data_IF_964702413272
#
_entry.id   IF_964702413272
#
_cell.length_a   1.000
_cell.length_b   1.000
_cell.length_c   1.000
_cell.angle_alpha   90.00
_cell.angle_beta   90.00
_cell.angle_gamma   90.00
#
_symmetry.space_group_name_H-M   'P 1'
#
loop_
_entity.id
_entity.type
_entity.pdbx_description
1 polymer ?
#
# COMPACT_ATOMS: atom_id res chain seq x y z
N UNK A 1 -8.91 18.69 -3.84
CA UNK A 1 -9.83 17.62 -3.05
C UNK A 1 -8.60 16.57 -2.74
N UNK A 2 -8.65 16.40 -1.43
CA UNK A 2 -7.73 14.93 -0.88
C UNK A 2 -8.02 14.10 -1.56
N UNK A 3 -7.19 13.12 -2.13
CA UNK A 3 -7.39 11.76 -2.45
C UNK A 3 -6.64 10.94 -1.74
N UNK A 4 -7.10 9.81 -0.54
CA UNK A 4 -5.91 9.21 0.22
C UNK A 4 -5.96 7.54 -0.41
N UNK A 5 -4.74 7.40 -0.26
CA UNK A 5 -4.92 5.78 -0.64
C UNK A 5 -4.21 5.32 0.81
N UNK A 6 -5.27 4.05 1.38
CA UNK A 6 -4.90 3.84 2.51
C UNK A 6 -3.89 2.21 2.04
N UNK A 7 -3.23 1.69 2.51
CA UNK A 7 -2.84 0.59 2.11
C UNK A 7 -2.30 -0.32 3.76
N UNK A 8 -2.47 -1.75 3.06
CA UNK A 8 -2.19 -2.75 3.90
C UNK A 8 -1.44 -3.59 3.61
N UNK A 9 -0.20 -3.33 3.71
CA UNK A 9 0.85 -4.93 3.20
C UNK A 9 0.93 -6.04 3.64
N UNK A 10 0.93 -7.18 2.99
CA UNK A 10 0.52 -8.69 3.28
C UNK A 10 1.94 -9.15 2.66
N UNK A 11 2.02 -10.35 2.82
CA UNK A 11 3.46 -11.20 2.06
C UNK A 11 3.69 -11.13 0.79
N UNK A 12 2.01 -12.04 0.51
CA UNK A 12 1.69 -11.92 -0.93
C UNK A 12 0.75 -11.15 -1.70
N UNK A 13 -0.11 -10.52 -0.92
CA UNK A 13 -1.30 -10.05 -1.30
C UNK A 13 -1.35 -8.46 -0.40
N UNK A 14 -1.70 -7.40 -1.07
CA UNK A 14 -1.61 -5.94 -0.66
C UNK A 14 -3.20 -5.79 -0.83
N UNK A 15 -3.28 -5.44 0.47
CA UNK A 15 -4.83 -4.39 0.41
C UNK A 15 -4.74 -3.14 0.35
N UNK A 16 -5.33 -2.55 -0.44
CA UNK A 16 -5.93 -1.08 -0.48
C UNK A 16 -7.29 -0.51 -0.94
N UNK A 17 -7.41 1.06 0.03
CA UNK A 17 -8.23 1.46 -1.11
C UNK A 17 -8.36 3.03 -1.07
N UNK A 18 -8.84 3.56 -1.95
CA UNK A 18 -8.91 5.16 -2.53
C UNK A 18 -10.23 5.47 -2.34
N UNK A 19 -9.84 6.42 -1.00
CA UNK A 19 -10.61 7.74 -0.84
C UNK A 19 -10.73 8.52 -1.20
N UNK A 20 -11.79 9.65 -1.51
CA UNK A 20 -11.69 10.80 -1.73
C UNK A 20 -12.38 11.61 -0.64
N UNK A 21 -11.60 13.04 0.21
CA UNK A 21 -12.25 13.21 1.40
C UNK A 21 -13.18 14.89 0.81
N UNK A 22 -14.30 15.27 0.96
CA UNK A 22 -14.79 16.45 0.64
C UNK A 22 -15.37 16.74 2.11
N UNK A 23 -15.95 18.12 2.16
CA UNK A 23 -16.57 18.71 3.40
C UNK A 23 -17.35 17.88 3.94
N UNK A 24 -17.43 17.15 4.67
CA UNK A 24 -18.55 16.26 5.66
C UNK A 24 -18.43 15.03 4.87
N UNK A 25 -17.85 14.37 3.81
CA UNK A 25 -18.83 13.64 2.83
C UNK A 25 -17.14 12.73 2.54
N UNK A 26 -17.18 11.15 2.52
CA UNK A 26 -16.06 10.33 2.11
C UNK A 26 -16.96 9.78 1.04
N UNK A 27 -15.98 9.36 0.19
CA UNK A 27 -16.26 8.66 -1.03
C UNK A 27 -15.47 7.44 -1.37
N UNK A 28 -16.06 6.40 -1.32
CA UNK A 28 -14.40 5.57 -1.68
C UNK A 28 -14.88 5.18 -3.14
N UNK A 29 -13.57 5.46 -3.80
CA UNK A 29 -13.42 5.93 -5.14
C UNK A 29 -13.31 4.21 -5.53
N UNK A 30 -11.77 3.42 -4.77
CA UNK A 30 -11.92 2.18 -5.28
C UNK A 30 -11.23 1.16 -3.82
N UNK A 31 -11.37 0.27 -4.17
CA UNK A 31 -10.79 -0.75 -3.44
C UNK A 31 -10.37 -2.20 -3.72
N UNK A 32 -9.51 -2.80 -3.56
CA UNK A 32 -9.10 -3.85 -3.71
C UNK A 32 -7.51 -4.57 -3.05
N UNK A 33 -7.79 -5.57 -3.80
CA UNK A 33 -6.09 -6.35 -3.19
C UNK A 33 -4.92 -6.43 -4.36
N UNK A 34 -3.87 -6.08 -4.30
CA UNK A 34 -3.18 -6.24 -5.32
C UNK A 34 -2.63 -7.73 -5.03
N UNK A 35 -2.70 -8.50 -6.00
CA UNK A 35 -2.56 -9.87 -6.08
C UNK A 35 -1.18 -10.25 -6.69
N UNK A 36 -0.03 -11.14 -6.14
CA UNK A 36 1.30 -11.09 -7.06
C UNK A 36 0.86 -12.97 -7.02
N UNK A 37 1.65 -13.18 -8.24
CA UNK A 37 2.11 -14.85 -8.92
C UNK A 37 2.53 -15.38 -8.09
N UNK A 38 1.62 -16.27 -7.32
CA UNK A 38 1.98 -17.29 -6.69
C UNK A 38 3.22 -18.33 -6.70
N UNK A 39 4.32 -19.06 -6.06
CA UNK A 39 5.25 -19.47 -5.91
C UNK A 39 6.39 -18.74 -6.61
N UNK A 40 6.16 -17.36 -7.51
CA UNK A 40 6.67 -16.39 -8.39
C UNK A 40 8.60 -15.93 -6.73
N UNK A 41 9.82 -15.98 -7.55
CA UNK A 41 10.47 -15.46 -6.66
C UNK A 41 9.96 -14.06 -6.16
N UNK A 42 10.51 -14.06 -4.86
CA UNK A 42 10.04 -12.48 -3.80
C UNK A 42 10.58 -11.23 -4.56
N UNK A 43 12.05 -11.28 -5.79
CA UNK A 43 11.88 -10.39 -6.41
C UNK A 43 10.81 -9.58 -7.80
N UNK A 44 10.38 -10.88 -8.00
CA UNK A 44 9.03 -10.37 -9.03
C UNK A 44 8.08 -9.78 -8.57
N UNK A 45 7.54 -10.63 -7.23
CA UNK A 45 6.18 -10.13 -6.45
C UNK A 45 6.66 -8.55 -5.97
N UNK A 46 7.79 -8.78 -5.66
CA UNK A 46 7.77 -7.13 -5.22
C UNK A 46 7.85 -5.67 -6.40
N UNK A 47 8.23 -6.69 -7.51
CA UNK A 47 7.87 -6.06 -8.97
C UNK A 47 6.64 -5.35 -9.33
N UNK A 48 5.77 -6.79 -8.97
CA UNK A 48 4.36 -6.86 -9.27
C UNK A 48 3.76 -5.83 -8.28
N UNK A 49 4.00 -5.84 -7.40
CA UNK A 49 3.57 -5.18 -6.23
C UNK A 49 3.75 -3.30 -6.95
N UNK A 50 4.81 -3.12 -7.08
CA UNK A 50 5.51 -1.79 -7.27
C UNK A 50 4.79 -0.85 -8.45
N UNK A 51 4.50 -2.05 -10.09
CA UNK A 51 3.63 -1.55 -11.21
C UNK A 51 2.13 -1.75 -10.83
N UNK A 52 2.16 -2.63 -9.95
CA UNK A 52 0.39 -2.03 -9.64
C UNK A 52 -0.26 -1.00 -9.29
N UNK A 53 1.00 -0.43 -7.88
CA UNK A 53 0.52 0.11 -7.04
C UNK A 53 0.79 1.78 -7.70
N UNK A 54 1.93 1.97 -8.59
CA UNK A 54 1.94 2.86 -9.99
C UNK A 54 0.45 3.18 -10.68
N UNK A 55 0.27 1.99 -11.07
CA UNK A 55 -1.02 1.97 -11.80
C UNK A 55 -2.04 3.04 -10.96
N UNK A 56 -2.55 2.44 -10.28
CA UNK A 56 -3.39 2.90 -8.91
C UNK A 56 -3.10 4.44 -8.66
N UNK A 57 -1.73 4.64 -8.28
CA UNK A 57 -1.62 6.01 -7.97
C UNK A 57 -2.07 7.11 -9.16
N UNK A 58 -1.28 6.88 -10.10
CA UNK A 58 -1.63 7.76 -11.62
C UNK A 58 -3.00 7.70 -11.87
N UNK A 59 -3.71 6.66 -11.56
CA UNK A 59 -5.43 6.55 -12.30
C UNK A 59 -6.37 7.25 -11.51
N UNK A 60 -6.23 7.26 -10.12
CA UNK A 60 -7.03 8.49 -9.04
C UNK A 60 -6.52 9.31 -8.54
N UNK A 61 -4.98 9.75 -9.01
CA UNK A 61 -4.73 11.40 -8.64
C UNK A 61 -4.24 11.77 -7.46
N UNK A 62 -3.71 10.32 -6.82
CA UNK A 62 -3.40 10.02 -5.25
C UNK A 62 -2.64 11.28 -4.67
N UNK A 63 -3.39 12.18 -3.53
CA UNK A 63 -2.47 13.21 -3.22
C UNK A 63 -2.07 12.93 -1.70
N UNK A 64 -2.45 11.94 -0.90
CA UNK A 64 -2.09 11.63 0.13
C UNK A 64 -1.75 9.94 0.53
N UNK A 65 -0.98 9.22 1.38
CA UNK A 65 -1.47 8.00 1.11
C UNK A 65 -0.77 7.62 2.83
N UNK A 66 -1.73 5.90 3.69
CA UNK A 66 -1.73 5.79 4.72
C UNK A 66 -1.04 4.30 5.06
N UNK A 67 -0.31 3.92 5.41
CA UNK A 67 0.57 2.78 5.89
C UNK A 67 0.35 2.12 6.70
N UNK A 68 -0.13 1.04 6.98
CA UNK A 68 -0.27 0.68 8.63
C UNK A 68 1.53 0.58 8.74
N UNK A 69 1.71 0.82 10.23
CA UNK A 69 2.97 0.40 10.57
C UNK A 69 3.05 -0.97 11.24
N UNK A 70 4.10 -1.83 10.87
CA UNK A 70 4.06 -3.00 10.76
C UNK A 70 4.94 -3.42 12.81
N UNK A 71 4.53 -4.23 12.89
CA UNK A 71 4.96 -4.83 14.38
C UNK A 71 5.24 -6.48 14.10
N UNK A 72 6.63 -6.85 14.59
CA UNK A 72 7.13 -8.09 13.82
C UNK A 72 6.30 -9.21 14.48
N UNK A 73 5.61 -10.32 13.59
CA UNK A 73 5.04 -11.83 14.43
C UNK A 73 6.20 -12.33 14.50
N UNK A 74 5.15 -13.70 15.23
CA UNK A 74 6.75 -14.50 15.64
C UNK A 74 6.89 -15.39 14.75
N UNK A 75 6.59 -15.61 13.47
CA UNK A 75 6.86 -15.53 12.16
C UNK A 75 8.03 -14.54 11.49
N UNK A 76 9.19 -15.13 11.43
CA UNK A 76 10.48 -13.97 10.97
C UNK A 76 10.59 -13.81 9.86
N UNK A 77 10.06 -15.19 8.87
CA UNK A 77 10.32 -15.32 7.21
C UNK A 77 9.23 -13.96 6.70
N UNK A 78 7.63 -14.49 7.88
CA UNK A 78 6.60 -13.84 7.24
C UNK A 78 7.34 -11.86 7.20
N UNK A 79 7.57 -11.87 8.58
CA UNK A 79 7.83 -10.41 9.17
C UNK A 79 9.06 -9.81 7.80
N UNK A 80 9.81 -10.91 7.61
CA UNK A 80 10.87 -10.01 6.48
C UNK A 80 9.94 -9.78 5.31
N UNK A 81 9.38 -10.84 4.54
CA UNK A 81 8.60 -10.68 3.26
C UNK A 81 7.61 -9.22 3.37
N UNK A 82 6.80 -9.60 4.54
CA UNK A 82 6.25 -7.97 4.64
C UNK A 82 6.64 -6.81 4.80
N UNK A 83 8.00 -6.66 5.68
CA UNK A 83 8.78 -5.59 5.30
C UNK A 83 9.37 -5.33 4.43
N UNK A 84 9.74 -5.80 3.23
CA UNK A 84 9.96 -5.86 1.99
C UNK A 84 9.18 -5.29 1.28
N UNK A 85 8.01 -5.38 1.16
CA UNK A 85 6.62 -5.16 0.34
C UNK A 85 6.49 -4.04 0.95
N UNK A 86 6.95 -4.13 2.39
CA UNK A 86 6.46 -2.36 2.94
C UNK A 86 7.51 -1.48 2.11
N UNK A 87 8.47 -1.74 2.14
CA UNK A 87 10.06 -0.67 1.72
C UNK A 87 9.03 -0.42 0.19
N UNK A 88 8.99 -1.17 -0.70
CA UNK A 88 8.67 -1.32 -2.25
C UNK A 88 7.34 -0.04 -2.14
N UNK A 89 6.58 -0.10 -1.32
CA UNK A 89 5.31 0.77 -2.06
C UNK A 89 5.71 1.89 -1.00
N UNK A 90 6.24 2.19 0.04
CA UNK A 90 6.92 3.54 0.68
C UNK A 90 7.80 4.22 -0.80
N UNK A 91 9.14 3.51 -1.11
CA UNK A 91 9.24 3.88 -2.44
C UNK A 91 8.28 4.52 -3.73
N UNK A 92 7.69 3.68 -3.90
CA UNK A 92 6.77 3.88 -4.93
C UNK A 92 5.80 5.10 -4.67
N UNK A 93 5.51 5.21 -3.65
CA UNK A 93 4.57 6.24 -3.29
C UNK A 93 5.35 7.62 -2.95
N UNK A 94 6.52 7.55 -2.35
CA UNK A 94 7.93 8.74 -2.58
C UNK A 94 8.11 9.15 -3.50
N UNK A 95 8.57 8.04 -4.76
CA UNK A 95 8.41 8.39 -6.67
C UNK A 95 7.61 9.68 -7.05
N UNK A 96 6.33 9.45 -6.37
CA UNK A 96 4.72 10.24 -6.74
C UNK A 96 5.40 11.39 -6.00
N UNK A 97 6.08 11.85 -4.99
CA UNK A 97 6.62 13.15 -3.82
C UNK A 97 4.78 12.85 -3.56
N UNK A 98 4.14 11.84 -2.99
CA UNK A 98 2.76 11.64 -2.13
C UNK A 98 3.32 11.77 -0.58
N UNK A 99 2.98 12.05 0.42
CA UNK A 99 3.08 12.39 1.99
C UNK A 99 2.59 10.98 2.32
N UNK A 100 3.33 10.73 3.26
CA UNK A 100 2.89 9.50 3.82
C UNK A 100 2.87 9.36 5.59
N UNK A 101 1.65 9.40 5.72
CA UNK A 101 1.29 9.14 7.44
C UNK A 101 1.21 7.24 8.13
N UNK A 102 2.08 7.15 8.93
CA UNK A 102 2.03 5.96 9.10
C UNK A 102 1.60 5.40 10.28
N UNK A 103 0.61 4.89 10.54
CA UNK A 103 0.12 4.71 12.11
C UNK A 103 -0.41 2.95 12.61
N UNK A 104 -0.36 2.78 14.07
CA UNK A 104 -0.53 1.53 14.58
C UNK A 104 -1.52 0.63 14.58
N UNK A 105 -1.91 -0.32 14.32
CA UNK A 105 -3.41 -0.73 14.69
C UNK A 105 -4.28 -0.43 15.77
N UNK A 106 -3.00 0.09 16.91
CA UNK A 106 -3.72 0.48 18.08
C UNK A 106 -4.13 2.19 17.97
N UNK A 107 -3.88 2.88 16.97
CA UNK A 107 -4.36 4.10 16.82
C UNK A 107 -5.39 3.74 15.48
#
# INVERSE_FOLDING_TARGET
>A
MPIILGIDPGTTDVGFAVIELQKNQRTILTYGVIHTTPKAPQTQKLVEIMKDLDVIIQQYNVTHAAIEKLFFSTNLKTGIDVAQSRGVIMVTIGNHDIPILEYTPLQ
#
